data_IF_385276181661
#
_entry.id   IF_385276181661
#
_cell.length_a   1.000
_cell.length_b   1.000
_cell.length_c   1.000
_cell.angle_alpha   90.00
_cell.angle_beta   90.00
_cell.angle_gamma   90.00
#
_symmetry.space_group_name_H-M   'P 1'
#
loop_
_entity.id
_entity.type
_entity.pdbx_description
1 polymer ?
#
# COMPACT_ATOMS: atom_id res chain seq x y z
N UNK A 1 -2.97 -5.90 -2.22
CA UNK A 1 -3.23 -6.94 -1.53
C UNK A 1 -4.58 -7.32 -1.54
N UNK A 2 -5.04 -8.74 -2.42
CA UNK A 2 -6.54 -9.21 -2.30
C UNK A 2 -6.95 -10.15 -1.18
N UNK A 3 -8.26 -9.93 -1.43
CA UNK A 3 -9.43 -10.96 -0.58
C UNK A 3 -8.55 -12.30 -0.59
N UNK A 4 -8.40 -12.86 -2.45
CA UNK A 4 -7.64 -13.70 -2.02
C UNK A 4 -6.09 -14.37 -1.82
N UNK A 5 -5.32 -13.40 -1.96
CA UNK A 5 -4.22 -13.50 -1.01
C UNK A 5 -4.18 -13.60 0.52
N UNK A 6 -5.09 -12.97 0.75
CA UNK A 6 -5.05 -12.86 2.33
C UNK A 6 -5.44 -13.78 2.51
N UNK A 7 -6.29 -14.81 2.73
CA UNK A 7 -6.69 -16.03 2.79
C UNK A 7 -5.28 -17.37 2.78
N UNK A 8 -4.64 -17.18 1.17
CA UNK A 8 -3.94 -17.79 1.27
C UNK A 8 -2.62 -17.68 1.88
N UNK A 9 -2.35 -16.38 2.38
CA UNK A 9 -1.36 -15.48 3.10
C UNK A 9 -1.39 -16.56 4.33
N UNK A 10 -2.48 -16.55 4.95
CA UNK A 10 -3.34 -16.93 6.41
C UNK A 10 -3.39 -18.32 6.42
N UNK A 11 -3.69 -19.08 5.48
CA UNK A 11 -3.20 -20.79 5.39
C UNK A 11 -2.05 -21.05 5.58
N UNK A 12 -0.91 -20.44 4.98
CA UNK A 12 0.12 -20.66 4.45
C UNK A 12 1.23 -20.21 6.04
N UNK A 13 0.94 -19.22 6.60
CA UNK A 13 1.07 -18.90 8.11
C UNK A 13 0.98 -19.71 9.12
N UNK A 14 -0.35 -20.26 9.03
CA UNK A 14 -0.90 -21.60 9.39
C UNK A 14 -0.42 -22.98 9.57
N UNK A 15 0.85 -23.46 8.85
CA UNK A 15 0.88 -24.51 8.16
C UNK A 15 -0.17 -24.93 6.99
N UNK A 16 -1.08 -25.00 6.79
CA UNK A 16 -2.02 -25.43 6.64
C UNK A 16 -2.33 -26.16 5.20
N UNK A 17 -2.66 -27.03 4.32
CA UNK A 17 -2.51 -27.22 3.00
C UNK A 17 -3.96 -26.74 2.85
N UNK A 18 -4.59 -26.78 1.66
CA UNK A 18 -5.74 -26.26 1.31
C UNK A 18 -7.24 -27.35 2.04
N UNK A 19 -6.48 -28.74 1.79
CA UNK A 19 -7.57 -29.40 1.92
C UNK A 19 -7.46 -29.97 3.83
N UNK A 20 -6.52 -29.30 4.49
CA UNK A 20 -6.87 -29.14 6.03
C UNK A 20 -7.79 -27.58 6.44
N UNK A 21 -7.72 -26.95 5.67
CA UNK A 21 -8.36 -25.59 5.79
C UNK A 21 -10.09 -26.03 5.39
N UNK A 22 -9.89 -26.61 4.33
CA UNK A 22 -11.30 -27.16 3.65
C UNK A 22 -11.95 -27.88 5.08
N UNK A 23 -11.63 -29.02 5.50
CA UNK A 23 -11.89 -29.79 6.01
C UNK A 23 -12.75 -28.58 7.77
N UNK A 24 -11.52 -27.67 8.41
CA UNK A 24 -11.78 -26.63 9.41
C UNK A 24 -13.09 -26.15 8.79
N UNK A 25 -13.09 -25.53 7.41
CA UNK A 25 -14.00 -24.31 6.95
C UNK A 25 -15.58 -25.83 6.82
N UNK A 26 -15.49 -27.06 6.73
CA UNK A 26 -17.14 -27.76 6.17
C UNK A 26 -17.03 -27.76 4.87
N UNK A 27 -16.28 -27.54 4.04
CA UNK A 27 -16.00 -27.61 2.65
C UNK A 27 -15.23 -28.08 1.74
N UNK A 28 -15.19 -28.42 0.68
CA UNK A 28 -14.82 -29.13 -0.15
C UNK A 28 -13.27 -28.18 -0.48
N UNK A 29 -12.16 -29.32 -0.94
CA UNK A 29 -10.79 -28.82 -1.46
C UNK A 29 -11.05 -27.89 -2.63
N UNK A 30 -11.77 -28.06 -3.61
CA UNK A 30 -12.12 -27.36 -4.94
C UNK A 30 -12.48 -25.42 -4.07
N UNK A 31 -13.38 -25.62 -3.27
CA UNK A 31 -13.83 -24.43 -2.81
C UNK A 31 -12.98 -23.38 -1.91
N UNK A 32 -12.02 -24.48 -1.49
CA UNK A 32 -10.77 -23.46 -0.80
C UNK A 32 -9.70 -23.07 -2.07
N UNK A 33 -9.81 -23.67 -2.98
CA UNK A 33 -9.11 -23.38 -4.09
C UNK A 33 -9.66 -22.30 -4.91
N UNK A 34 -11.34 -22.81 -4.94
CA UNK A 34 -11.61 -21.54 -5.78
C UNK A 34 -11.51 -20.19 -4.93
N UNK A 35 -11.96 -19.97 -3.51
CA UNK A 35 -11.40 -19.16 -2.44
C UNK A 35 -10.18 -18.06 -2.58
N UNK A 36 -8.93 -19.46 -2.78
CA UNK A 36 -7.62 -18.86 -3.15
C UNK A 36 -7.56 -18.26 -5.02
N UNK A 37 -8.11 -18.58 -5.95
CA UNK A 37 -8.01 -18.02 -7.02
C UNK A 37 -7.93 -16.68 -7.47
N UNK A 38 -7.33 -16.52 -8.28
CA UNK A 38 -6.83 -14.99 -8.78
C UNK A 38 -8.73 -13.62 -9.05
N UNK A 39 -9.66 -14.73 -9.23
CA UNK A 39 -11.19 -14.23 -9.56
C UNK A 39 -11.63 -14.23 -8.36
N UNK A 40 -11.59 -14.73 -7.10
CA UNK A 40 -12.47 -14.76 -6.06
C UNK A 40 -13.17 -13.52 -5.40
N UNK A 41 -14.45 -13.48 -5.46
CA UNK A 41 -14.77 -12.21 -4.83
C UNK A 41 -15.68 -12.27 -3.68
N UNK A 42 -15.15 -13.52 -2.26
CA UNK A 42 -15.82 -14.08 -1.16
C UNK A 42 -16.63 -13.17 -0.77
N UNK A 43 -17.77 -13.57 -0.28
CA UNK A 43 -18.59 -12.33 1.07
C UNK A 43 -17.69 -12.07 2.12
N UNK A 44 -17.99 -11.06 3.09
CA UNK A 44 -17.01 -10.18 3.99
C UNK A 44 -17.08 -11.61 4.76
N UNK A 45 -18.37 -12.35 5.22
CA UNK A 45 -18.15 -13.61 6.05
C UNK A 45 -17.56 -14.72 5.36
N UNK A 46 -17.68 -14.93 4.38
CA UNK A 46 -16.63 -16.47 3.88
C UNK A 46 -14.86 -16.07 4.16
N UNK A 47 -14.50 -14.58 4.50
CA UNK A 47 -13.45 -14.18 4.10
C UNK A 47 -13.22 -14.21 5.60
N UNK A 48 -13.96 -14.12 6.68
CA UNK A 48 -13.73 -13.70 7.90
C UNK A 48 -13.88 -15.33 8.52
N UNK A 49 -14.65 -15.79 7.85
CA UNK A 49 -14.66 -17.56 8.41
C UNK A 49 -13.30 -17.97 8.28
N UNK A 50 -12.93 -17.67 6.61
CA UNK A 50 -11.59 -18.09 6.14
C UNK A 50 -10.47 -17.95 7.34
N UNK A 51 -10.28 -16.84 7.55
CA UNK A 51 -9.33 -15.93 8.25
C UNK A 51 -9.24 -16.77 9.58
N UNK A 52 -10.06 -16.83 10.27
CA UNK A 52 -10.58 -17.58 11.56
C UNK A 52 -10.38 -19.11 11.85
N UNK A 53 -10.44 -19.70 11.05
CA UNK A 53 -10.24 -21.00 10.55
C UNK A 53 -8.95 -21.26 10.24
N UNK A 54 -7.86 -20.13 10.03
CA UNK A 54 -6.67 -20.44 10.00
C UNK A 54 -5.88 -19.82 11.32
N UNK A 55 -6.57 -19.46 12.45
CA UNK A 55 -6.32 -18.86 13.51
C UNK A 55 -5.87 -17.24 13.63
N UNK A 56 -6.67 -16.41 12.80
CA UNK A 56 -6.53 -14.91 13.13
C UNK A 56 -7.55 -14.38 13.18
N UNK A 57 -7.53 -13.71 13.77
CA UNK A 57 -8.40 -12.16 14.04
C UNK A 57 -8.45 -11.17 12.93
N UNK A 58 -9.58 -10.73 12.87
CA UNK A 58 -9.56 -9.71 11.66
C UNK A 58 -9.90 -8.48 12.61
N UNK A 59 -8.87 -7.20 12.45
CA UNK A 59 -9.10 -5.69 12.86
C UNK A 59 -9.45 -4.94 11.62
N UNK A 60 -10.25 -4.17 11.29
CA UNK A 60 -10.96 -3.49 10.49
C UNK A 60 -10.54 -2.00 11.11
N UNK A 61 -9.57 -1.36 10.41
CA UNK A 61 -9.35 0.27 10.66
C UNK A 61 -9.83 0.93 9.43
N UNK A 62 -10.33 2.38 9.32
CA UNK A 62 -10.50 3.15 8.43
C UNK A 62 -9.43 4.09 8.85
N UNK A 63 -8.38 4.30 7.67
CA UNK A 63 -7.25 5.15 7.71
C UNK A 63 -7.73 6.29 6.95
N UNK A 64 -7.72 7.86 7.32
CA UNK A 64 -7.43 9.06 6.50
C UNK A 64 -6.72 8.72 5.29
N UNK A 65 -6.60 9.29 4.06
CA UNK A 65 -5.66 9.36 2.86
C UNK A 65 -4.37 10.37 4.19
N UNK A 66 -2.97 10.05 2.99
CA UNK A 66 -2.29 10.71 4.13
C UNK A 66 -2.33 12.19 3.51
N UNK A 67 -2.99 13.02 4.43
CA UNK A 67 -2.68 14.52 4.25
C UNK A 67 -1.24 14.91 3.69
N UNK A 68 -1.16 15.30 2.50
CA UNK A 68 0.15 16.20 1.84
C UNK A 68 -0.18 17.38 2.78
N UNK A 69 0.64 17.63 3.60
CA UNK A 69 0.59 19.04 4.25
C UNK A 69 0.99 19.78 3.37
N UNK A 70 0.01 20.72 2.46
CA UNK A 70 0.59 21.32 1.24
C UNK A 70 0.71 22.69 1.79
N UNK A 71 1.69 23.05 2.28
CA UNK A 71 1.96 24.59 2.61
C UNK A 71 0.52 25.74 1.64
N UNK A 72 -0.68 25.65 2.26
CA UNK A 72 -1.40 26.59 1.02
C UNK A 72 -0.84 28.45 1.38
N UNK A 73 -0.33 28.54 1.98
CA UNK A 73 0.62 29.95 2.14
C UNK A 73 1.13 29.97 0.69
N UNK A 74 2.23 29.16 0.70
CA UNK A 74 3.42 28.75 -0.19
C UNK A 74 2.31 28.59 -2.13
N UNK A 75 1.74 27.80 -1.38
CA UNK A 75 0.88 27.93 -2.70
C UNK A 75 0.27 29.20 -3.54
N UNK A 76 -0.14 29.57 -2.66
CA UNK A 76 -0.40 30.93 -2.87
C UNK A 76 0.21 31.95 -3.59
N UNK A 77 1.04 32.28 -2.33
CA UNK A 77 2.44 33.10 -3.20
C UNK A 77 2.38 32.56 -4.48
N UNK A 78 3.01 31.40 -4.66
CA UNK A 78 3.30 30.87 -5.81
C UNK A 78 1.81 31.01 -7.13
N UNK A 79 1.05 31.21 -6.61
CA UNK A 79 0.02 32.07 -7.93
C UNK A 79 -0.37 33.00 -8.08
N UNK A 80 0.23 34.02 -7.29
CA UNK A 80 0.19 34.94 -7.23
C UNK A 80 1.37 35.60 -8.25
N UNK A 81 2.16 34.81 -8.57
CA UNK A 81 3.27 35.06 -9.45
C UNK A 81 2.52 34.79 -10.76
N UNK A 82 2.80 35.35 -12.10
CA UNK A 82 2.55 35.51 -13.44
C UNK A 82 3.50 34.12 -13.53
N UNK A 83 2.50 33.16 -14.53
CA UNK A 83 2.88 32.25 -15.28
C UNK A 83 4.82 32.36 -15.82
N UNK A 84 5.10 33.55 -16.25
CA UNK A 84 6.80 33.46 -16.38
C UNK A 84 7.44 33.53 -15.37
N UNK A 85 7.47 34.10 -14.67
CA UNK A 85 7.89 34.38 -12.61
C UNK A 85 7.71 33.22 -12.18
N UNK A 86 6.70 32.34 -12.66
CA UNK A 86 6.90 31.07 -11.50
C UNK A 86 7.66 30.27 -12.43
N UNK A 87 7.98 30.41 -13.64
CA UNK A 87 8.94 29.53 -14.33
C UNK A 87 10.39 29.98 -14.20
N UNK A 88 10.64 31.20 -13.93
CA UNK A 88 11.95 31.68 -13.50
C UNK A 88 12.34 31.72 -12.09
N UNK A 89 11.16 31.46 -11.14
CA UNK A 89 11.52 30.81 -9.35
C UNK A 89 11.69 29.44 -9.75
N UNK A 90 11.24 28.85 -10.43
CA UNK A 90 11.71 27.44 -10.95
C UNK A 90 12.61 27.51 -11.46
N UNK A 91 13.18 27.58 -12.35
CA UNK A 91 14.22 27.73 -12.87
C UNK A 91 15.56 27.88 -11.76
N UNK A 92 15.43 29.28 -11.22
CA UNK A 92 16.47 29.63 -9.82
C UNK A 92 16.33 28.48 -8.77
N UNK A 93 15.62 27.65 -7.92
CA UNK A 93 15.14 26.91 -7.46
C UNK A 93 16.15 25.32 -7.75
N UNK A 94 15.72 25.10 -9.59
CA UNK A 94 16.43 24.05 -9.53
C UNK A 94 18.03 24.37 -10.02
N UNK A 95 18.69 25.42 -10.07
CA UNK A 95 20.02 25.45 -10.10
C UNK A 95 20.88 25.15 -8.57
N UNK A 96 19.99 26.00 -7.47
CA UNK A 96 20.32 26.33 -6.20
C UNK A 96 20.29 24.67 -5.65
N UNK A 97 19.22 23.55 -6.41
CA UNK A 97 18.90 22.26 -6.00
C UNK A 97 20.88 21.61 -6.34
N UNK A 98 21.18 21.59 -7.58
CA UNK A 98 21.66 21.29 -8.38
C UNK A 98 23.25 21.28 -7.91
N UNK A 99 23.49 22.65 -7.42
CA UNK A 99 24.77 23.47 -6.56
C UNK A 99 24.88 22.28 -5.24
N UNK A 100 23.57 22.62 -4.20
CA UNK A 100 23.77 22.20 -3.14
C UNK A 100 23.91 20.62 -2.88
N UNK A 101 23.11 19.47 -4.21
CA UNK A 101 23.57 18.45 -4.36
C UNK A 101 25.08 18.54 -4.97
N UNK A 102 25.88 19.12 -5.50
CA UNK A 102 27.07 18.57 -5.86
C UNK A 102 27.92 19.00 -4.53
N UNK A 103 27.97 20.17 -3.83
CA UNK A 103 28.55 20.37 -2.62
C UNK A 103 27.96 19.73 -1.77
N UNK A 104 26.89 18.64 -1.35
CA UNK A 104 26.62 17.59 -0.41
C UNK A 104 27.35 16.09 -0.68
N UNK A 105 27.98 16.04 -1.84
CA UNK A 105 28.42 14.87 -2.50
C UNK A 105 30.02 15.19 -1.68
N UNK A 106 30.32 13.94 -0.65
CA UNK A 106 31.84 13.79 0.15
C UNK A 106 32.71 14.08 -0.68
N UNK A 107 33.57 15.00 -0.48
CA UNK A 107 35.17 14.89 -1.16
C UNK A 107 35.56 13.45 -0.57
N UNK A 108 35.55 12.68 -1.47
CA UNK A 108 36.48 11.18 -1.35
C UNK A 108 38.16 11.38 -1.02
N UNK A 109 38.18 11.04 0.62
CA UNK A 109 39.11 10.47 0.58
C UNK A 109 39.98 9.33 0.53
N UNK A 110 40.99 9.66 -0.53
CA UNK A 110 41.85 8.50 -1.18
C UNK A 110 42.92 8.94 0.18
#
# INVERSE_FOLDING_TARGET
MTSSQLVRQARRSAGLTQAELAVRLGVSQPVVARLEGWRSNPTWETLVRALRATGHDIELARRPPPVVELDLGQLRERLALTPAERLRAFQRSQANLVHLRASAQPRGDG
#
